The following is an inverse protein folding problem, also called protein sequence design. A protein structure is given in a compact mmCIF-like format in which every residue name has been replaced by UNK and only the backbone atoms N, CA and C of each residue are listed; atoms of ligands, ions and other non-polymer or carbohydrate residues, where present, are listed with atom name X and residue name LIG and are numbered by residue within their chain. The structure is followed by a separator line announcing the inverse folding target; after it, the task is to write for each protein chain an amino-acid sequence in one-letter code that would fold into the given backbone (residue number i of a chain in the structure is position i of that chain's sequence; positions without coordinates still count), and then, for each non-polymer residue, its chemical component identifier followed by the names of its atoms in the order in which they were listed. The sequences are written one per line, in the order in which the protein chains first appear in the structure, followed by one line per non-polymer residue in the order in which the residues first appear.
data_IF_465729474979
#
_entry.id   IF_465729474979
#
_cell.length_a   1.000
_cell.length_b   1.000
_cell.length_c   1.000
_cell.angle_alpha   90.00
_cell.angle_beta   90.00
_cell.angle_gamma   90.00
#
_symmetry.space_group_name_H-M   'P 1'
#
loop_
_entity.id
_entity.type
_entity.pdbx_description
1 polymer ?
#
# COMPACT_ATOMS: atom_id res chain seq x y z
N UNK A 1 0.29 -14.87 -20.07
CA UNK A 1 -0.75 -13.84 -19.90
C UNK A 1 0.59 -12.54 -19.46
N UNK A 2 -0.26 -11.84 -19.68
CA UNK A 2 0.55 -10.32 -19.68
C UNK A 2 0.80 -9.69 -18.43
N UNK A 3 -0.38 -9.65 -17.41
CA UNK A 3 -0.66 -9.80 -16.04
C UNK A 3 -0.78 -10.74 -15.07
N UNK A 4 -0.26 -10.53 -13.63
CA UNK A 4 -0.84 -11.83 -13.05
C UNK A 4 -1.12 -10.84 -11.70
N UNK A 5 -2.19 -11.09 -10.99
CA UNK A 5 -2.97 -10.80 -10.18
C UNK A 5 -3.18 -11.36 -9.09
N UNK A 6 -2.61 -11.24 -7.44
CA UNK A 6 -3.71 -11.69 -6.19
C UNK A 6 -4.50 -10.80 -5.62
N UNK A 7 -5.71 -11.12 -5.13
CA UNK A 7 -6.93 -10.39 -4.85
C UNK A 7 -7.21 -11.32 -3.66
N UNK A 8 -7.46 -10.93 -2.27
CA UNK A 8 -7.99 -11.40 -1.32
C UNK A 8 -9.45 -10.89 -1.30
N UNK A 9 -10.20 -12.36 -1.04
CA UNK A 9 -11.32 -12.40 -1.38
C UNK A 9 -13.03 -11.32 -0.68
N UNK A 10 -12.16 -10.68 0.10
CA UNK A 10 -13.39 -9.73 1.16
C UNK A 10 -12.68 -8.01 -0.37
N UNK A 11 -11.87 -7.96 -1.06
CA UNK A 11 -11.54 -6.65 -1.64
C UNK A 11 -12.46 -6.61 -2.73
N UNK A 12 -12.97 -5.38 -2.87
CA UNK A 12 -13.83 -5.11 -4.42
C UNK A 12 -12.44 -4.52 -4.96
N UNK A 13 -12.45 -4.95 -6.11
CA UNK A 13 -11.49 -4.15 -7.03
C UNK A 13 -11.92 -4.07 -8.41
N UNK A 14 -12.42 -2.98 -9.23
CA UNK A 14 -13.33 -2.23 -10.01
C UNK A 14 -12.25 -1.94 -11.06
N UNK A 15 -13.11 -2.01 -12.39
CA UNK A 15 -12.55 -1.43 -13.59
C UNK A 15 -11.96 -0.45 -14.12
N UNK A 16 -12.24 0.64 -12.67
CA UNK A 16 -11.56 2.05 -12.73
C UNK A 16 -10.16 1.39 -12.24
N UNK A 17 -10.03 0.74 -11.11
CA UNK A 17 -8.87 0.24 -10.42
C UNK A 17 -7.68 -0.48 -11.29
N UNK A 18 -8.42 -1.02 -12.32
CA UNK A 18 -7.85 -1.69 -13.25
C UNK A 18 -7.43 -0.62 -14.33
N UNK A 19 -7.93 0.27 -14.87
CA UNK A 19 -7.47 1.50 -15.83
C UNK A 19 -6.30 2.41 -15.14
N UNK A 20 -6.77 2.33 -13.70
CA UNK A 20 -5.51 2.86 -13.08
C UNK A 20 -4.65 2.37 -12.63
N UNK A 21 -4.55 1.48 -12.72
CA UNK A 21 -3.53 0.35 -12.91
C UNK A 21 -2.51 0.41 -14.49
N UNK A 22 -3.48 0.26 -15.10
CA UNK A 22 -2.83 0.22 -17.01
C UNK A 22 -2.29 1.59 -17.23
N UNK A 23 -2.81 2.74 -16.31
CA UNK A 23 -2.48 4.07 -16.75
C UNK A 23 -0.73 4.24 -16.54
N UNK A 24 -0.73 4.07 -15.04
CA UNK A 24 0.78 4.46 -14.55
C UNK A 24 2.29 3.14 -14.19
N UNK A 25 1.63 1.73 -14.83
CA UNK A 25 2.34 0.88 -13.79
C UNK A 25 3.60 0.87 -14.93
N UNK A 26 3.43 0.89 -16.19
CA UNK A 26 4.74 0.77 -17.11
C UNK A 26 5.98 1.67 -17.00
N UNK A 27 5.30 3.19 -16.85
CA UNK A 27 6.44 4.10 -15.89
C UNK A 27 6.91 3.97 -14.96
N UNK A 28 5.86 3.43 -14.18
CA UNK A 28 6.72 3.28 -12.77
C UNK A 28 7.76 1.93 -12.87
N UNK A 29 7.72 0.79 -13.34
CA UNK A 29 8.45 -0.08 -13.28
C UNK A 29 9.55 -0.33 -13.88
N UNK A 30 9.41 0.75 -14.98
CA UNK A 30 10.58 0.95 -15.60
C UNK A 30 11.75 1.69 -14.91
N UNK A 31 10.99 3.04 -13.44
CA UNK A 31 11.89 3.20 -13.10
C UNK A 31 12.01 2.37 -11.47
N UNK A 32 11.47 1.48 -11.45
CA UNK A 32 11.66 0.66 -10.15
C UNK A 32 10.77 0.98 -9.21
N UNK A 33 9.74 1.42 -9.25
CA UNK A 33 8.59 2.22 -8.18
C UNK A 33 7.59 0.90 -8.48
N UNK A 34 7.16 0.54 -7.49
CA UNK A 34 5.42 0.00 -7.28
C UNK A 34 4.35 0.96 -7.49
N UNK A 35 3.17 0.78 -7.69
CA UNK A 35 1.81 1.68 -7.83
C UNK A 35 1.31 0.76 -6.59
N UNK A 36 1.00 2.13 -5.75
CA UNK A 36 0.14 1.71 -5.04
C UNK A 36 -1.40 1.43 -4.70
N UNK A 37 -1.91 0.83 -3.91
CA UNK A 37 -3.57 1.06 -3.90
C UNK A 37 -3.29 1.70 -2.39
N UNK A 38 -4.67 2.20 -2.02
CA UNK A 38 -5.50 2.17 -0.52
C UNK A 38 -6.70 1.58 -0.16
N UNK A 39 -6.48 0.87 1.13
CA UNK A 39 -7.72 0.28 1.38
C UNK A 39 -8.41 1.17 2.40
N UNK A 40 -10.22 0.95 1.65
CA UNK A 40 -10.89 2.14 2.49
C UNK A 40 -11.97 0.73 3.19
N UNK A 41 -12.92 1.21 4.42
CA UNK A 41 -13.87 0.62 4.25
C UNK A 41 -14.85 2.31 4.87
N UNK A 42 -15.91 1.47 4.88
CA UNK A 42 -17.62 2.14 4.65
C UNK A 42 -17.80 2.39 6.37
N UNK A 43 -17.75 3.75 6.36
CA UNK A 43 -18.73 3.67 7.82
C UNK A 43 -20.10 3.66 7.68
N UNK A 44 -21.37 3.63 7.81
CA UNK A 44 -22.54 2.80 8.18
C UNK A 44 -23.21 4.42 8.95
N UNK A 45 -22.67 5.30 9.97
CA UNK A 45 -23.34 6.09 10.29
C UNK A 45 -23.09 7.38 9.91
N UNK A 46 -21.56 7.48 9.69
CA UNK A 46 -21.90 9.34 9.11
C UNK A 46 -21.32 9.16 7.46
N UNK A 47 -21.69 7.73 6.77
CA UNK A 47 -21.88 7.25 5.16
C UNK A 47 -20.26 7.73 4.77
N UNK A 48 -19.09 7.94 5.70
CA UNK A 48 -17.88 8.25 5.12
C UNK A 48 -16.93 7.13 4.82
N UNK A 49 -15.80 7.18 4.11
CA UNK A 49 -15.12 6.16 3.74
C UNK A 49 -13.69 6.38 4.81
N UNK A 50 -13.21 5.25 5.26
CA UNK A 50 -12.43 5.73 5.78
C UNK A 50 -11.08 4.55 5.62
N UNK A 51 -9.63 5.64 5.47
CA UNK A 51 -8.20 4.58 5.31
C UNK A 51 -8.21 3.62 6.28
N UNK A 52 -7.68 2.27 6.02
CA UNK A 52 -7.53 1.41 6.51
C UNK A 52 -5.96 1.06 6.13
N UNK A 53 -4.76 0.71 7.10
CA UNK A 53 -3.42 0.46 7.12
C UNK A 53 -2.88 1.58 6.78
N UNK A 54 -3.12 2.87 7.18
CA UNK A 54 -2.89 4.20 6.83
C UNK A 54 -2.87 4.88 8.46
N UNK A 55 -0.94 4.77 8.61
CA UNK A 55 -0.83 5.53 10.03
C UNK A 55 -0.22 7.05 10.46
N UNK A 56 -0.34 7.11 9.06
CA UNK A 56 -0.16 8.76 8.80
C UNK A 56 -0.48 9.05 7.64
N UNK A 57 -0.55 10.72 7.76
CA UNK A 57 -0.82 11.40 6.07
C UNK A 57 0.25 11.22 5.94
N UNK A 58 -0.08 11.04 4.09
CA UNK A 58 1.05 11.30 3.05
C UNK A 58 1.64 12.20 2.99
N UNK A 59 2.47 12.96 3.17
CA UNK A 59 3.56 13.59 2.64
C UNK A 59 4.53 14.20 1.41
N UNK A 60 5.24 13.50 1.76
CA UNK A 60 6.36 13.28 0.51
C UNK A 60 5.94 12.96 -0.72
N UNK A 61 6.40 13.39 -1.57
CA UNK A 61 6.33 13.19 -3.17
C UNK A 61 7.06 13.06 -4.20
N UNK A 62 7.57 12.99 -5.20
CA UNK A 62 8.29 12.66 -6.13
C UNK A 62 7.71 13.40 -7.63
N UNK A 63 8.17 13.68 -8.66
CA UNK A 63 7.70 13.87 -9.86
C UNK A 63 8.86 12.96 -10.68
N UNK A 64 7.64 11.89 -11.50
CA UNK A 64 7.88 11.72 -12.87
C UNK A 64 7.13 12.18 -13.79
N UNK A 65 7.72 12.33 -14.97
CA UNK A 65 7.43 12.68 -16.06
C UNK A 65 6.37 13.93 -15.73
N UNK A 66 6.32 14.59 -15.12
CA UNK A 66 5.36 15.60 -14.74
C UNK A 66 4.29 15.32 -13.56
N UNK A 67 4.16 14.02 -13.47
CA UNK A 67 2.95 13.50 -13.09
C UNK A 67 3.71 13.83 -11.45
N UNK A 68 2.72 14.24 -10.57
CA UNK A 68 3.41 14.03 -8.97
C UNK A 68 2.97 12.63 -8.54
N UNK A 69 4.44 11.86 -7.22
CA UNK A 69 3.09 10.93 -7.04
C UNK A 69 3.64 11.00 -5.39
N UNK A 70 3.30 10.83 -4.45
CA UNK A 70 3.32 10.43 -3.54
C UNK A 70 3.89 9.32 -2.53
N UNK A 71 4.85 9.50 -1.73
CA UNK A 71 5.57 8.03 -1.51
C UNK A 71 4.67 7.38 -0.43
N UNK A 72 4.33 6.26 -0.54
CA UNK A 72 3.84 5.54 0.84
C UNK A 72 5.34 4.83 1.28
N UNK A 73 5.70 5.79 1.96
CA UNK A 73 6.72 5.27 2.93
C UNK A 73 6.46 4.13 4.26
N UNK A 74 5.12 3.64 4.45
CA UNK A 74 4.98 3.65 5.44
C UNK A 74 5.23 2.24 5.19
N UNK A 75 3.75 1.21 5.61
CA UNK A 75 3.04 -0.11 5.28
C UNK A 75 2.38 -0.12 4.18
N UNK A 76 2.61 -1.27 3.19
CA UNK A 76 2.22 -1.26 1.30
C UNK A 76 1.43 -2.26 1.41
N UNK A 77 1.01 -2.99 2.70
CA UNK A 77 -0.43 -3.69 2.71
C UNK A 77 -1.36 -3.24 2.10
N UNK A 78 -1.69 -3.76 0.61
CA UNK A 78 -3.10 -3.57 0.45
C UNK A 78 -3.94 -4.35 -0.46
N UNK A 79 -3.95 -5.74 0.62
CA UNK A 79 -4.45 -7.19 -0.01
C UNK A 79 -5.00 -7.62 -1.12
N UNK A 80 -3.70 -6.86 -1.81
CA UNK A 80 -3.85 -7.14 -3.21
C UNK A 80 -1.94 -6.61 -3.71
N UNK A 81 -1.74 -7.60 -5.05
CA UNK A 81 -0.73 -7.40 -5.88
C UNK A 81 -0.99 -7.18 -7.66
N UNK A 82 -0.45 -6.41 -8.13
CA UNK A 82 -0.80 -7.00 -9.59
C UNK A 82 0.30 -6.88 -10.47
N UNK A 83 1.23 -7.80 -10.78
CA UNK A 83 2.55 -7.68 -11.47
C UNK A 83 2.70 -8.25 -12.99
N UNK A 84 3.11 -7.51 -13.92
CA UNK A 84 3.88 -7.73 -15.36
C UNK A 84 4.77 -9.42 -15.03
N UNK A 85 4.93 -10.05 -16.39
CA UNK A 85 5.37 -10.94 -16.19
C UNK A 85 6.44 -10.96 -16.16
N UNK A 86 7.44 -10.24 -15.87
CA UNK A 86 8.75 -9.91 -15.63
C UNK A 86 9.20 -10.14 -14.68
N UNK A 87 8.05 -9.06 -13.65
CA UNK A 87 7.84 -8.86 -12.15
C UNK A 87 7.64 -10.33 -11.29
N UNK A 88 6.70 -10.92 -11.97
CA UNK A 88 6.02 -11.93 -11.41
C UNK A 88 7.22 -13.02 -11.63
N UNK A 89 8.06 -13.38 -12.69
CA UNK A 89 8.86 -14.27 -12.90
C UNK A 89 10.09 -14.05 -11.60
N UNK A 90 10.18 -13.01 -11.49
CA UNK A 90 11.47 -12.66 -10.02
C UNK A 90 10.80 -13.28 -8.81
N UNK A 91 9.55 -12.28 -8.52
CA UNK A 91 8.79 -12.76 -7.34
C UNK A 91 8.82 -14.25 -7.16
N UNK A 92 8.04 -15.38 -7.80
CA UNK A 92 8.00 -16.66 -7.78
C UNK A 92 9.06 -17.63 -7.62
N UNK A 93 10.71 -17.30 -7.67
CA UNK A 93 12.15 -17.18 -7.53
C UNK A 93 12.56 -17.16 -6.17
N UNK A 94 11.71 -16.20 -5.25
CA UNK A 94 12.21 -15.73 -4.06
C UNK A 94 11.52 -16.75 -2.93
N UNK A 95 12.37 -16.76 -1.77
CA UNK A 95 11.44 -17.46 -0.72
C UNK A 95 10.67 -17.01 -0.02
N UNK A 96 10.09 -15.87 -0.50
CA UNK A 96 8.82 -15.11 0.08
C UNK A 96 8.05 -15.48 -0.65
N UNK A 97 7.76 -15.83 -2.19
CA UNK A 97 6.78 -16.70 -2.68
C UNK A 97 6.88 -18.44 -2.11
N UNK A 98 8.12 -18.57 -1.88
CA UNK A 98 7.90 -20.37 -1.60
C UNK A 98 7.35 -20.43 -0.64
N UNK A 99 7.65 -19.88 0.68
CA UNK A 99 7.05 -19.41 1.91
C UNK A 99 8.39 -20.33 2.88
N UNK A 100 9.68 -20.92 2.32
CA UNK A 100 10.67 -21.11 2.70
C UNK A 100 11.54 -20.73 3.93
N UNK A 101 11.39 -19.35 4.29
CA UNK A 101 11.74 -19.36 5.44
C UNK A 101 10.58 -18.51 5.96
N UNK A 102 10.94 -19.03 7.47
CA UNK A 102 10.00 -18.83 8.51
C UNK A 102 10.19 -16.95 8.60
N UNK A 103 8.70 -16.45 8.11
CA UNK A 103 8.90 -14.93 9.18
C UNK A 103 8.81 -14.18 10.24
N UNK A 104 9.57 -15.49 11.31
CA UNK A 104 9.99 -15.35 12.21
C UNK A 104 10.28 -13.93 12.96
N UNK A 105 10.96 -13.53 12.10
CA UNK A 105 11.37 -11.69 12.38
C UNK A 105 10.58 -10.67 11.77
N UNK A 106 9.18 -11.11 11.93
CA UNK A 106 8.51 -9.91 11.67
C UNK A 106 7.68 -9.45 13.08
N UNK A 107 7.66 -8.38 13.18
CA UNK A 107 6.96 -8.06 14.72
C UNK A 107 5.70 -8.38 14.58
N UNK A 108 5.12 -9.61 13.54
CA UNK A 108 3.93 -9.41 12.95
C UNK A 108 3.59 -11.44 12.79
N UNK A 109 2.96 -11.74 13.50
CA UNK A 109 2.58 -12.89 12.53
C UNK A 109 1.53 -12.74 12.05
N UNK A 110 1.79 -12.62 10.59
CA UNK A 110 1.14 -12.51 9.80
C UNK A 110 0.71 -13.98 9.39
N UNK A 111 -1.04 -13.47 9.06
CA UNK A 111 -1.01 -15.82 8.56
C UNK A 111 -0.82 -15.90 7.12
N UNK A 112 -1.25 -16.75 6.71
CA UNK A 112 -0.68 -17.05 5.36
C UNK A 112 -1.49 -16.17 4.01
N UNK A 113 -2.64 -15.87 4.41
CA UNK A 113 -3.42 -14.57 3.59
C UNK A 113 -2.61 -13.76 3.40
N UNK A 114 -2.48 -12.98 4.71
CA UNK A 114 -1.81 -11.89 4.87
C UNK A 114 -0.35 -11.55 4.08
N UNK A 115 0.16 -12.76 3.94
CA UNK A 115 1.50 -13.00 3.66
C UNK A 115 1.87 -13.15 2.14
N UNK A 116 0.52 -13.97 1.94
CA UNK A 116 -0.11 -13.91 0.12
C UNK A 116 0.54 -12.45 -0.84
N UNK A 117 -0.50 -11.63 0.07
CA UNK A 117 -1.12 -10.21 -0.05
C UNK A 117 -0.37 -9.13 -0.22
N UNK A 118 0.88 -9.49 0.52
CA UNK A 118 1.97 -8.54 1.13
C UNK A 118 2.70 -8.36 -0.34
N UNK A 119 2.58 -9.77 -1.44
CA UNK A 119 3.88 -9.71 -2.25
C UNK A 119 5.60 -9.39 -2.49
N UNK A 120 5.57 -8.82 -3.69
CA UNK A 120 7.14 -8.45 -3.71
C UNK A 120 7.51 -7.27 -3.58
N UNK A 121 6.09 -6.43 -3.11
CA UNK A 121 6.64 -4.70 -3.08
C UNK A 121 6.77 -4.71 -1.37
N UNK A 122 6.04 -5.46 -0.97
CA UNK A 122 5.59 -5.07 0.52
C UNK A 122 6.52 -4.67 1.49
N UNK A 123 7.87 -4.82 1.27
CA UNK A 123 9.09 -4.11 1.95
C UNK A 123 9.80 -3.38 1.15
N UNK A 124 9.17 -2.95 0.39
CA UNK A 124 10.63 -1.91 -0.74
C UNK A 124 11.92 -2.49 -0.61
N UNK A 125 12.15 -3.59 -0.31
CA UNK A 125 13.54 -3.74 -0.21
C UNK A 125 14.21 -4.59 -0.94
N UNK A 126 13.55 -5.43 -2.00
CA UNK A 126 13.81 -6.31 -3.04
C UNK A 126 13.68 -5.44 -4.65
N UNK A 127 13.11 -5.26 -5.24
CA UNK A 127 13.21 -5.03 -6.39
C UNK A 127 13.05 -3.45 -6.52
N UNK A 128 11.85 -3.20 -5.70
CA UNK A 128 11.10 -1.59 -5.62
C UNK A 128 11.73 -0.93 -4.86
N UNK A 129 12.02 0.24 -5.59
CA UNK A 129 12.56 1.32 -4.65
C UNK A 129 11.69 1.95 -3.46
N UNK A 130 10.55 2.36 -4.17
CA UNK A 130 9.16 2.67 -3.17
C UNK A 130 7.58 2.00 -4.07
N UNK A 131 6.85 2.15 -2.55
CA UNK A 131 5.49 2.40 -3.18
C UNK A 131 4.98 4.00 -3.51
N UNK A 132 4.29 3.91 -4.76
CA UNK A 132 3.95 5.56 -5.37
C UNK A 132 2.48 5.23 -5.48
N UNK A 133 1.64 6.46 -4.95
CA UNK A 133 0.84 6.91 -5.01
C UNK A 133 0.31 8.16 -5.69
N UNK A 134 -0.02 8.20 -7.40
CA UNK A 134 -0.42 9.52 -8.46
C UNK A 134 -1.64 10.04 -7.34
N UNK A 135 -0.99 11.50 -7.61
CA UNK A 135 -1.81 12.47 -7.44
C UNK A 135 -2.74 13.02 -8.51
N UNK A 136 -4.17 13.59 -8.56
CA UNK A 136 -4.67 14.42 -9.34
C UNK A 136 -5.18 15.80 -8.08
N UNK A 137 -4.67 16.72 -8.60
CA UNK A 137 -5.14 17.94 -7.86
C UNK A 137 -4.29 17.92 -6.42
N UNK A 138 -3.38 17.76 -6.76
CA UNK A 138 -2.63 17.70 -4.97
C UNK A 138 -3.40 16.99 -3.95
N UNK A 139 -4.88 15.78 -4.37
CA UNK A 139 -5.32 14.81 -4.37
C UNK A 139 -4.76 13.55 -4.23
N UNK A 140 -5.30 12.35 -3.57
CA UNK A 140 -4.82 11.04 -4.47
C UNK A 140 -6.09 10.96 -5.29
N UNK A 141 -5.13 10.03 -6.38
CA UNK A 141 -5.84 9.48 -7.75
C UNK A 141 -7.82 8.64 -6.72
N UNK A 142 -8.58 9.14 -7.39
CA UNK A 142 -9.87 8.54 -6.75
C UNK A 142 -9.68 6.86 -6.93
N UNK A 143 -9.37 6.61 -8.31
CA UNK A 143 -9.08 5.91 -8.17
C UNK A 143 -7.71 4.73 -7.80
N UNK A 144 -7.31 5.03 -7.35
CA UNK A 144 -6.23 4.18 -5.87
C UNK A 144 -6.36 3.56 -4.74
N UNK A 145 -8.11 3.80 -4.65
CA UNK A 145 -8.79 2.87 -3.23
C UNK A 145 -9.42 2.02 -3.87
N UNK A 146 -9.49 1.34 -3.13
CA UNK A 146 -10.16 -0.44 -3.30
C UNK A 146 -10.72 -0.62 -1.74
N UNK A 147 -12.27 -1.37 -1.81
CA UNK A 147 -13.34 -1.18 -0.68
C UNK A 147 -12.79 -2.44 -0.24
N UNK A 148 -12.73 -2.96 1.33
CA UNK A 148 -12.74 -3.62 1.84
C UNK A 148 -14.21 -4.08 2.67
N UNK A 149 -14.55 -4.78 1.46
CA UNK A 149 -16.46 -5.10 1.53
C UNK A 149 -17.00 -5.70 2.93
N UNK A 150 -16.34 -6.54 4.28
CA UNK A 150 -16.41 -6.89 5.41
C UNK A 150 -16.67 -5.68 6.16
N UNK A 151 -16.34 -5.27 6.18
CA UNK A 151 -16.05 -3.70 7.24
C UNK A 151 -15.57 -4.00 8.41
N UNK A 152 -14.19 -4.73 8.83
CA UNK A 152 -14.30 -5.68 10.23
C UNK A 152 -13.37 -4.49 10.76
N UNK A 153 -12.84 -3.53 10.53
CA UNK A 153 -11.85 -3.07 11.02
C UNK A 153 -12.26 -1.49 11.75
N UNK A 154 -13.39 -0.84 10.65
CA UNK A 154 -14.31 0.50 11.43
C UNK A 154 -15.63 -0.41 12.16
N UNK A 155 -16.02 -1.20 12.35
CA UNK A 155 -17.25 -1.25 12.75
C UNK A 155 -17.02 -2.25 13.91
N UNK A 156 -16.31 -2.87 14.09
CA UNK A 156 -16.17 -4.06 14.76
C UNK A 156 -15.16 -3.91 15.96
N UNK A 157 -14.00 -2.87 15.96
CA UNK A 157 -13.86 -2.30 17.36
C UNK A 157 -14.51 -1.68 17.86
N UNK A 158 -14.39 -1.52 19.04
CA UNK A 158 -14.55 -0.88 20.59
C UNK A 158 -13.85 0.06 20.74
N UNK A 159 -14.37 1.78 21.05
CA UNK A 159 -13.65 2.36 21.53
C UNK A 159 -11.79 2.42 22.25
N UNK A 160 -12.28 1.35 23.27
CA UNK A 160 -11.47 0.83 24.02
C UNK A 160 -10.40 -0.06 23.02
N UNK A 161 -10.56 -0.69 21.59
CA UNK A 161 -9.54 -1.94 21.72
C UNK A 161 -8.83 -0.46 20.26
N UNK A 162 -9.70 0.14 19.81
CA UNK A 162 -9.18 1.28 19.05
C UNK A 162 -7.95 2.38 19.74
N UNK A 163 -8.15 2.08 21.02
CA UNK A 163 -7.07 2.93 21.91
C UNK A 163 -5.87 1.77 21.68
N UNK A 164 -6.42 1.21 22.30
CA UNK A 164 -4.97 -0.38 22.35
C UNK A 164 -4.56 -0.60 21.09
N UNK A 165 -4.70 -0.56 20.46
CA UNK A 165 -4.04 -0.59 18.88
C UNK A 165 -3.74 0.82 18.10
N UNK A 166 -2.51 0.66 19.36
CA UNK A 166 -1.72 1.52 18.85
C UNK A 166 -0.70 1.49 17.45
N UNK A 167 -1.28 0.35 17.19
CA UNK A 167 -0.72 -0.19 15.87
C UNK A 167 -1.08 -0.08 14.55
N UNK A 168 -0.24 0.23 13.77
CA UNK A 168 -0.41 1.04 12.37
C UNK A 168 -2.09 0.30 11.81
N UNK A 169 -1.77 -1.01 11.80
CA UNK A 169 -2.37 -2.22 11.49
C UNK A 169 -4.06 -2.10 11.52
N UNK A 170 -4.62 -2.01 10.68
CA UNK A 170 -6.28 -2.17 11.04
C UNK A 170 -7.01 -0.95 11.48
N UNK A 171 -6.14 0.52 11.87
CA UNK A 171 -7.08 1.17 12.13
C UNK A 171 -7.47 2.40 11.36
N UNK A 172 -8.73 2.49 11.26
CA UNK A 172 -9.11 3.41 10.43
C UNK A 172 -8.99 5.07 10.80
N UNK A 173 -8.03 5.92 10.36
CA UNK A 173 -8.05 6.76 11.05
C UNK A 173 -8.31 7.99 10.46
N UNK A 174 -8.04 8.37 8.95
CA UNK A 174 -8.31 9.19 7.94
C UNK A 174 -9.73 8.99 7.16
N UNK A 175 -10.42 10.03 6.69
CA UNK A 175 -11.20 9.83 6.06
C UNK A 175 -10.28 9.82 4.12
N UNK A 176 -10.53 9.34 3.70
CA UNK A 176 -9.95 9.20 2.42
C UNK A 176 -9.64 10.45 1.42
N UNK A 177 -10.36 11.18 1.67
CA UNK A 177 -10.08 12.86 1.36
C UNK A 177 -8.60 13.48 2.05
N UNK A 178 -8.16 12.98 3.22
CA UNK A 178 -7.43 13.72 3.83
C UNK A 178 -6.37 12.57 3.98
N UNK A 179 -6.23 11.58 3.20
CA UNK A 179 -4.92 11.04 3.01
C UNK A 179 -4.08 11.37 2.90
N UNK A 180 -3.52 12.71 1.84
CA UNK A 180 -2.57 13.84 1.72
C UNK A 180 -2.95 14.49 2.78
N UNK A 181 -1.85 15.11 3.15
CA UNK A 181 -1.79 16.45 3.85
C UNK A 181 -1.80 17.72 3.04
N UNK A 182 -2.44 18.74 3.72
CA UNK A 182 -2.29 19.42 2.72
C UNK A 182 -1.46 20.29 2.16
N UNK A 183 -1.77 21.34 0.39
CA UNK A 183 -0.47 20.95 -0.19
C UNK A 183 0.40 22.13 -0.24
N UNK A 184 0.27 22.81 1.15
CA UNK A 184 1.56 23.81 1.80
C UNK A 184 2.27 22.98 2.27
N UNK A 185 1.81 21.98 2.83
CA UNK A 185 2.55 21.38 4.35
C UNK A 185 3.04 19.96 2.68
N UNK A 186 3.47 19.83 1.44
CA UNK A 186 3.69 18.43 0.95
C UNK A 186 5.08 19.17 0.58
N UNK A 187 6.17 18.06 0.73
CA UNK A 187 7.53 17.99 0.51
C UNK A 187 7.95 17.17 -0.40
N UNK A 188 8.46 18.03 -1.23
CA UNK A 188 9.68 17.27 -2.10
C UNK A 188 10.73 16.16 -1.83
N UNK A 189 10.60 15.13 -1.97
CA UNK A 189 11.14 13.89 -1.78
C UNK A 189 12.63 14.00 -2.11
N UNK A 190 13.71 14.68 -1.52
CA UNK A 190 15.05 14.84 -1.99
C UNK A 190 15.99 13.55 -1.53
N UNK A 191 15.62 12.61 -1.05
CA UNK A 191 16.53 11.61 -0.34
C UNK A 191 16.75 10.26 -1.15
N UNK A 192 17.64 9.79 0.14
CA UNK A 192 18.04 8.48 -0.53
C UNK A 192 16.91 7.37 -0.37
N UNK A 193 16.43 6.84 -1.45
CA UNK A 193 15.64 5.57 -1.55
C UNK A 193 16.00 4.36 -0.78
N UNK A 194 17.49 3.63 -0.92
CA UNK A 194 18.62 3.28 -0.34
C UNK A 194 18.27 3.33 1.07
N UNK A 195 17.80 4.44 1.46
CA UNK A 195 18.01 4.59 3.03
C UNK A 195 16.64 4.24 3.74
N UNK A 196 15.51 4.68 2.74
CA UNK A 196 14.42 4.26 3.34
C UNK A 196 14.21 2.67 3.07
N UNK A 197 15.06 1.83 2.32
CA UNK A 197 14.99 0.52 2.53
C UNK A 197 15.66 -0.07 3.64
N UNK A 198 17.16 0.77 3.82
CA UNK A 198 17.59 0.64 5.11
C UNK A 198 16.93 0.44 6.64
N UNK A 199 16.71 1.58 6.72
CA UNK A 199 15.26 1.90 7.85
C UNK A 199 14.51 0.36 7.87
N UNK A 200 13.59 0.50 6.83
CA UNK A 200 12.60 -0.32 6.68
C UNK A 200 12.77 -1.99 7.50
N UNK A 201 14.27 -2.33 6.60
CA UNK A 201 14.91 -3.36 6.78
C UNK A 201 14.90 -3.40 8.55
N UNK A 202 15.84 -2.63 9.02
CA UNK A 202 15.62 -2.64 10.36
C UNK A 202 14.40 -3.14 11.25
N UNK A 203 13.30 -1.80 10.68
CA UNK A 203 12.33 -2.20 11.65
C UNK A 203 11.75 -3.68 11.11
N UNK A 204 12.12 -3.86 10.20
CA UNK A 204 11.18 -5.43 10.28
C UNK A 204 12.48 -6.49 10.96
N UNK A 205 12.88 -6.18 11.55
CA UNK A 205 13.68 -7.33 12.17
C UNK A 205 13.85 -7.63 13.67
N UNK A 206 13.42 -6.41 14.19
CA UNK A 206 12.75 -6.80 15.37
C UNK A 206 11.14 -6.37 15.82
#
# INVERSE_FOLDING_TARGET
YKYFMYLEHDIKFSEENLKYFLKYEDDLYKKKFHLGFLIYEKNHDDKKNYSIHIGKKLKKFIKINKQKFFLSDYENYCCLWIYNQEIFKKFIKTDWWSFKKKLTNFRHNYGVTERSALGYHAMNINYFKATLLPSLNDKPDPNCFIEHITNNYFNKFSETEKKNYNDIRGVCKFDIEDVFIDKQNQQYFKGNFDLIKFKKKILWKF
#
